data_IF_947963982650
#
_entry.id   IF_947963982650
#
_cell.length_a   1.000
_cell.length_b   1.000
_cell.length_c   1.000
_cell.angle_alpha   90.00
_cell.angle_beta   90.00
_cell.angle_gamma   90.00
#
_symmetry.space_group_name_H-M   'P 1'
#
loop_
_entity.id
_entity.type
_entity.pdbx_description
1 polymer ?
#
# COMPACT_ATOMS: atom_id res chain seq x y z
N UNK A 1 -7.13 -31.92 -12.20
CA UNK A 1 -7.42 -30.87 -13.04
C UNK A 1 -6.95 -29.74 -12.68
N UNK A 2 -5.54 -28.82 -13.22
CA UNK A 2 -4.81 -27.82 -13.11
C UNK A 2 -5.17 -26.40 -12.18
N UNK A 3 -5.59 -26.01 -11.37
CA UNK A 3 -5.45 -24.77 -11.13
C UNK A 3 -4.52 -24.10 -11.65
N UNK A 4 -4.56 -23.13 -13.10
CA UNK A 4 -4.00 -22.26 -13.35
C UNK A 4 -4.24 -20.87 -12.44
N UNK A 5 -2.75 -20.98 -11.46
CA UNK A 5 -2.82 -19.58 -10.49
C UNK A 5 -2.63 -18.58 -11.26
N UNK A 6 -3.61 -17.98 -11.84
CA UNK A 6 -3.60 -16.44 -12.52
C UNK A 6 -2.85 -15.74 -11.55
N UNK A 7 -1.54 -15.76 -11.71
CA UNK A 7 -0.89 -13.94 -10.96
C UNK A 7 -1.14 -13.17 -11.42
N UNK A 8 -1.78 -12.50 -10.69
CA UNK A 8 -2.58 -11.59 -11.40
C UNK A 8 -1.50 -10.04 -11.45
N UNK A 9 -0.70 -9.96 -12.19
CA UNK A 9 0.76 -9.09 -11.99
C UNK A 9 -0.03 -7.16 -12.19
N UNK A 10 0.19 -6.70 -11.15
CA UNK A 10 -0.46 -5.40 -11.20
C UNK A 10 0.47 -4.61 -11.19
N UNK A 11 0.95 -3.72 -12.10
CA UNK A 11 1.71 -2.49 -12.08
C UNK A 11 1.26 -0.73 -11.60
N UNK A 12 1.88 -0.76 -10.92
CA UNK A 12 1.39 0.80 -10.22
C UNK A 12 2.81 1.75 -9.97
N UNK A 13 1.87 2.56 -10.38
CA UNK A 13 3.25 4.07 -10.77
C UNK A 13 2.77 5.26 -9.34
N UNK A 14 4.09 5.10 -8.70
CA UNK A 14 3.87 6.43 -7.86
C UNK A 14 4.71 7.50 -7.92
N UNK A 15 4.41 8.36 -7.56
CA UNK A 15 5.75 9.77 -7.67
C UNK A 15 6.30 9.54 -5.82
N UNK A 16 7.33 9.02 -5.97
CA UNK A 16 7.79 9.60 -4.73
C UNK A 16 9.09 10.46 -4.24
N UNK A 17 9.24 11.16 -3.57
CA UNK A 17 9.63 12.78 -3.57
C UNK A 17 11.00 12.38 -2.89
N UNK A 18 11.88 12.12 -3.35
CA UNK A 18 13.44 11.82 -2.24
C UNK A 18 13.70 13.18 -2.41
N UNK A 19 14.06 13.13 -0.85
CA UNK A 19 15.39 14.43 0.06
C UNK A 19 16.64 13.75 -0.47
N UNK A 20 16.76 13.09 -0.21
CA UNK A 20 18.09 12.15 -0.39
C UNK A 20 18.14 11.07 -1.09
N UNK A 21 18.82 10.36 -1.92
CA UNK A 21 19.24 9.05 -1.83
C UNK A 21 19.42 8.30 -1.21
N UNK A 22 18.48 7.61 -0.49
CA UNK A 22 19.17 6.19 0.39
C UNK A 22 19.22 4.97 -0.24
N UNK A 23 20.29 4.17 -0.07
CA UNK A 23 20.16 2.98 -0.82
C UNK A 23 19.01 2.11 -0.73
N UNK A 24 18.24 2.48 0.46
CA UNK A 24 16.80 1.62 0.68
C UNK A 24 15.11 1.82 -0.07
N UNK A 25 15.00 2.11 -0.95
CA UNK A 25 14.39 2.25 -2.44
C UNK A 25 13.56 0.81 -2.26
N UNK A 26 14.47 0.15 -2.58
CA UNK A 26 14.03 -0.82 -2.89
C UNK A 26 13.20 -1.63 -1.80
N UNK A 27 13.44 -1.60 -0.62
CA UNK A 27 12.89 -2.05 0.77
C UNK A 27 11.54 -1.31 0.82
N UNK A 28 11.65 0.25 0.45
CA UNK A 28 10.67 1.33 0.71
C UNK A 28 10.03 0.28 -0.59
N UNK A 29 10.40 0.26 -1.31
CA UNK A 29 8.99 -0.75 -2.56
C UNK A 29 8.46 -2.27 -1.86
N UNK A 30 9.08 -2.51 -1.33
CA UNK A 30 8.62 -3.88 -0.59
C UNK A 30 7.54 -3.81 0.32
N UNK A 31 8.19 -3.19 1.16
CA UNK A 31 7.01 -2.85 2.31
C UNK A 31 5.91 -1.73 2.21
N UNK A 32 5.90 -0.78 0.33
CA UNK A 32 5.06 -0.16 -0.23
C UNK A 32 4.11 -1.65 -0.70
N UNK A 33 4.09 -2.42 -0.71
CA UNK A 33 3.70 -3.50 -1.99
C UNK A 33 2.84 -4.57 -0.49
N UNK A 34 3.51 -4.40 0.70
CA UNK A 34 2.98 -4.80 1.22
C UNK A 34 1.65 -4.03 2.03
N UNK A 35 2.17 -3.03 2.28
CA UNK A 35 0.93 -1.58 2.69
C UNK A 35 -0.15 -1.96 2.12
N UNK A 36 -0.10 -1.91 0.55
CA UNK A 36 -1.18 -2.05 -0.42
C UNK A 36 -1.89 -3.65 -0.16
N UNK A 37 -1.58 -4.58 -0.26
CA UNK A 37 -1.86 -5.60 0.64
C UNK A 37 -2.99 -5.42 1.66
N UNK A 38 -1.90 -4.99 2.35
CA UNK A 38 -3.16 -4.80 4.13
C UNK A 38 -3.58 -3.91 3.89
N UNK A 39 -4.06 -2.83 3.37
CA UNK A 39 -4.83 -2.03 3.29
C UNK A 39 -6.16 -2.30 2.37
N UNK A 40 -5.99 -3.28 0.93
CA UNK A 40 -6.78 -4.30 0.45
C UNK A 40 -7.70 -4.58 1.14
N UNK A 41 -6.55 -5.47 2.43
CA UNK A 41 -7.69 -6.60 3.44
C UNK A 41 -8.39 -5.42 3.96
N UNK A 42 -8.39 -4.66 4.56
CA UNK A 42 -8.79 -3.63 5.59
C UNK A 42 -10.03 -3.23 4.79
N UNK A 43 -10.02 -2.75 3.47
CA UNK A 43 -10.83 -2.37 2.27
C UNK A 43 -12.12 -3.73 2.19
N UNK A 44 -11.96 -4.88 1.88
CA UNK A 44 -12.41 -6.05 1.94
C UNK A 44 -13.40 -6.61 3.06
N UNK A 45 -12.57 -6.18 4.40
CA UNK A 45 -13.35 -6.80 5.96
C UNK A 45 -14.52 -5.33 6.07
N UNK A 46 -14.21 -4.42 5.55
CA UNK A 46 -14.80 -2.98 5.71
C UNK A 46 -16.68 -3.15 5.01
N UNK A 47 -16.35 -3.95 3.92
CA UNK A 47 -17.40 -3.35 2.95
C UNK A 47 -17.08 -2.78 1.91
N UNK A 48 -16.91 -2.97 0.91
CA UNK A 48 -16.30 -2.20 -0.12
C UNK A 48 -17.70 -1.51 -0.68
N UNK A 49 -17.50 -0.21 -1.30
CA UNK A 49 -16.09 0.90 -1.68
C UNK A 49 -15.74 1.29 -0.46
N UNK A 50 -14.88 1.91 0.06
CA UNK A 50 -14.22 2.16 1.35
C UNK A 50 -13.48 3.91 0.76
N UNK A 51 -13.87 4.67 1.24
CA UNK A 51 -13.28 6.29 0.97
C UNK A 51 -11.54 6.29 0.95
N UNK A 52 -11.09 7.21 0.34
CA UNK A 52 -9.54 7.16 0.62
C UNK A 52 -9.30 7.69 2.31
N UNK A 53 -10.04 8.86 2.62
CA UNK A 53 -9.66 9.31 4.13
C UNK A 53 -10.46 8.28 5.20
N UNK A 54 -11.53 7.62 4.62
CA UNK A 54 -11.52 6.38 5.92
C UNK A 54 -11.04 5.63 5.72
N UNK A 55 -10.18 4.50 4.62
CA UNK A 55 -9.01 3.60 4.21
C UNK A 55 -7.69 4.63 5.08
N UNK A 56 -7.42 5.67 5.24
CA UNK A 56 -6.69 6.23 5.48
C UNK A 56 -6.39 6.38 7.08
N UNK A 57 -7.90 6.79 7.87
CA UNK A 57 -7.97 6.48 9.06
C UNK A 57 -7.82 5.24 9.75
N UNK A 58 -8.17 3.96 8.91
CA UNK A 58 -8.02 2.67 9.52
C UNK A 58 -6.65 2.12 9.39
N UNK A 59 -5.69 2.32 8.03
CA UNK A 59 -4.43 2.06 7.80
C UNK A 59 -2.74 2.70 8.36
N UNK A 60 -3.19 3.99 8.56
CA UNK A 60 -2.12 5.02 8.19
C UNK A 60 -1.20 4.60 9.75
N UNK A 61 -1.84 4.28 11.00
CA UNK A 61 -1.05 3.73 11.87
C UNK A 61 0.12 2.94 11.76
N UNK A 62 -0.68 1.35 11.25
CA UNK A 62 -0.42 0.35 10.56
C UNK A 62 1.47 1.13 9.50
N UNK A 63 0.37 1.18 8.30
CA UNK A 63 1.61 1.62 7.61
C UNK A 63 2.66 2.64 8.30
N UNK A 64 2.51 3.30 9.41
CA UNK A 64 3.63 4.79 9.52
C UNK A 64 4.41 4.02 10.58
N UNK A 65 3.99 2.83 11.27
CA UNK A 65 4.49 2.16 12.92
C UNK A 65 5.08 0.62 12.27
N UNK A 66 4.54 0.54 11.66
CA UNK A 66 4.39 -1.03 11.62
C UNK A 66 5.50 -1.46 10.60
N UNK A 67 4.88 -0.70 9.51
CA UNK A 67 5.38 -1.05 7.84
C UNK A 67 6.91 0.41 7.78
N UNK A 68 6.89 1.15 8.86
CA UNK A 68 7.97 2.33 8.53
C UNK A 68 7.95 2.84 7.13
N UNK A 69 6.77 3.11 6.62
CA UNK A 69 6.84 3.55 5.58
C UNK A 69 6.82 5.36 5.67
N UNK A 70 7.15 5.93 5.15
CA UNK A 70 7.13 7.82 4.97
C UNK A 70 5.60 8.23 4.85
N UNK A 71 5.28 9.29 5.28
CA UNK A 71 3.93 10.02 5.20
C UNK A 71 3.43 10.17 3.86
N UNK A 72 4.37 10.26 3.05
CA UNK A 72 3.90 10.59 1.40
C UNK A 72 3.61 9.01 0.96
N UNK A 73 4.21 7.68 1.49
CA UNK A 73 3.73 6.42 0.61
C UNK A 73 2.67 5.89 1.18
N UNK A 74 2.67 6.14 2.90
CA UNK A 74 1.29 5.81 3.67
C UNK A 74 0.05 6.84 3.23
N UNK A 75 -0.25 7.83 2.75
CA UNK A 75 -1.18 8.43 2.20
C UNK A 75 -1.19 7.85 0.88
N UNK A 76 -0.79 7.73 0.01
CA UNK A 76 -0.24 6.96 -1.04
C UNK A 76 -1.27 5.87 -1.39
N UNK A 77 -1.04 4.87 -0.65
CA UNK A 77 -1.64 3.68 -0.20
C UNK A 77 -3.29 4.07 0.10
N UNK A 78 -3.29 4.71 0.57
CA UNK A 78 -4.99 4.71 0.75
C UNK A 78 -5.58 4.97 -0.57
N UNK A 79 -4.85 5.99 -1.31
CA UNK A 79 -5.34 6.64 -2.44
C UNK A 79 -5.13 5.72 -3.61
N UNK A 80 -4.99 4.66 -3.57
CA UNK A 80 -4.66 3.76 -5.07
C UNK A 80 -5.43 2.70 -4.50
N UNK A 81 -5.87 2.52 -3.51
CA UNK A 81 -6.52 1.32 -3.19
C UNK A 81 -8.31 1.51 -3.02
N UNK A 82 -8.68 3.10 -2.38
CA UNK A 82 -9.81 3.22 -2.07
C UNK A 82 -10.67 3.20 -3.50
#
# INVERSE_FOLDING_TARGET
>A
MCETKNNMNLTKTVVLKLKETDDSIQETMERYTEGMNFASKVVYENGEPLSANRLQKLTYKHLRENLGLPSQMSCNVARQVS
#
